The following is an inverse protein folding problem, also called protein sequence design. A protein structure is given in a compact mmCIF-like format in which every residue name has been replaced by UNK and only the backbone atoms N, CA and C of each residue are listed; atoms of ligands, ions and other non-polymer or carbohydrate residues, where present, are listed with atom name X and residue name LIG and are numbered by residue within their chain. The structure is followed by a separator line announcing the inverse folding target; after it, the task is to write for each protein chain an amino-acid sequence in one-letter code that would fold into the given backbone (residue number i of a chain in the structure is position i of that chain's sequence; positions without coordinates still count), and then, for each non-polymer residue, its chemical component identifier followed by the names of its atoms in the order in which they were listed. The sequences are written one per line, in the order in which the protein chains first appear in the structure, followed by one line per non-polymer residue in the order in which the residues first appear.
data_IF_944811654339
#
_entry.id   IF_944811654339
#
_cell.length_a   1.000
_cell.length_b   1.000
_cell.length_c   1.000
_cell.angle_alpha   90.00
_cell.angle_beta   90.00
_cell.angle_gamma   90.00
#
_symmetry.space_group_name_H-M   'P 1'
#
loop_
_entity.id
_entity.type
_entity.pdbx_description
1 polymer ?
#
# COMPACT_ATOMS: atom_id res chain seq x y z
N UNK A 1 9.34 27.73 -15.22
CA UNK A 1 8.60 26.86 -14.77
C UNK A 1 9.19 25.88 -13.74
N UNK A 2 9.20 26.36 -12.39
CA UNK A 2 10.74 25.26 -11.83
C UNK A 2 9.89 23.91 -11.38
N UNK A 3 10.55 22.94 -11.79
CA UNK A 3 10.17 21.75 -11.53
C UNK A 3 11.19 21.09 -10.00
N UNK A 4 10.27 21.85 -8.95
CA UNK A 4 11.00 21.83 -7.74
C UNK A 4 11.11 20.14 -7.26
N UNK A 5 11.72 19.50 -7.00
CA UNK A 5 12.05 18.47 -6.70
C UNK A 5 11.20 18.10 -5.45
N UNK A 6 10.66 17.54 -5.39
CA UNK A 6 9.18 17.18 -4.23
C UNK A 6 10.03 16.19 -3.49
N UNK A 7 10.49 16.77 -2.21
CA UNK A 7 11.28 16.24 -1.39
C UNK A 7 9.76 15.36 -0.47
N UNK A 8 9.96 13.74 -0.39
CA UNK A 8 8.73 13.14 0.54
C UNK A 8 9.58 12.40 1.65
N UNK A 9 8.77 11.81 1.94
CA UNK A 9 9.39 10.75 3.15
C UNK A 9 9.13 9.09 3.05
N UNK A 10 9.68 7.69 3.42
CA UNK A 10 9.18 6.34 3.37
C UNK A 10 8.30 6.73 4.26
N UNK A 11 6.98 6.00 4.27
CA UNK A 11 6.32 5.79 5.44
C UNK A 11 6.17 4.50 6.02
N UNK A 12 6.80 3.55 5.16
CA UNK A 12 6.79 2.39 5.58
C UNK A 12 8.22 1.42 5.39
N UNK A 13 8.91 0.75 5.95
CA UNK A 13 10.04 0.12 5.35
C UNK A 13 9.73 -0.34 3.68
N UNK A 14 10.11 -0.34 2.92
CA UNK A 14 9.96 -0.08 1.35
C UNK A 14 11.36 -0.72 0.51
N UNK A 15 10.90 -1.44 -0.05
CA UNK A 15 11.86 -2.06 -1.33
C UNK A 15 11.50 -1.03 -2.52
N UNK A 16 12.70 -0.51 -3.17
CA UNK A 16 12.74 0.17 -4.29
C UNK A 16 13.45 -0.74 -5.19
N UNK A 17 12.72 -0.79 -6.35
CA UNK A 17 12.78 -1.94 -7.48
C UNK A 17 12.98 -1.11 -8.86
N UNK A 18 13.50 -2.13 -10.16
CA UNK A 18 14.25 -1.88 -11.19
C UNK A 18 12.91 -0.81 -11.96
N UNK A 19 11.89 -1.62 -11.88
CA UNK A 19 11.18 -0.58 -12.63
C UNK A 19 8.92 -0.95 -11.94
N UNK A 20 8.53 -0.08 -12.30
CA UNK A 20 7.32 0.03 -11.30
C UNK A 20 5.86 -1.44 -11.57
N UNK A 21 6.82 -1.95 -10.97
CA UNK A 21 6.18 -3.47 -10.89
C UNK A 21 5.97 -4.07 -9.24
N UNK A 22 5.24 -4.77 -9.12
CA UNK A 22 5.54 -5.26 -7.90
C UNK A 22 6.31 -6.55 -7.80
N UNK A 23 6.48 -6.79 -9.46
CA UNK A 23 7.28 -8.60 -9.91
C UNK A 23 8.67 -7.77 -10.10
N UNK A 24 9.24 -6.31 -10.36
CA UNK A 24 10.18 -5.92 -10.86
C UNK A 24 11.98 -6.45 -9.85
N UNK A 25 12.80 -6.60 -10.07
CA UNK A 25 13.73 -6.61 -9.10
C UNK A 25 14.11 -5.96 -8.20
N UNK A 26 14.25 -6.50 -6.95
CA UNK A 26 14.24 -5.19 -5.69
C UNK A 26 15.93 -4.91 -5.93
N UNK A 27 15.95 -3.55 -6.11
CA UNK A 27 17.58 -3.02 -5.81
C UNK A 27 18.31 -2.64 -4.64
N UNK A 28 17.31 -1.83 -3.60
CA UNK A 28 17.54 -1.48 -2.12
C UNK A 28 16.20 -1.67 -1.20
N UNK A 29 16.78 -1.39 -0.08
CA UNK A 29 15.11 -1.73 1.20
C UNK A 29 15.73 -0.41 1.41
N UNK A 30 14.81 0.78 1.82
CA UNK A 30 14.88 2.07 2.43
C UNK A 30 13.90 1.79 3.47
N UNK A 31 14.51 2.23 5.11
CA UNK A 31 13.72 2.20 6.31
C UNK A 31 12.64 3.60 6.26
N UNK A 32 11.81 3.17 7.50
CA UNK A 32 10.81 4.22 7.40
C UNK A 32 11.70 5.85 7.61
N UNK A 33 10.83 6.84 7.68
CA UNK A 33 11.37 8.36 7.61
C UNK A 33 12.76 8.44 6.48
N UNK A 34 13.10 7.68 5.91
CA UNK A 34 13.96 7.98 4.93
C UNK A 34 13.42 9.42 3.92
N UNK A 35 14.13 10.48 3.46
CA UNK A 35 13.85 11.53 2.48
C UNK A 35 14.29 10.49 1.22
N UNK A 36 13.16 10.95 0.44
CA UNK A 36 12.98 11.02 -0.80
C UNK A 36 12.78 11.90 -1.86
N UNK A 37 13.61 11.65 -3.25
CA UNK A 37 13.28 12.66 -4.29
C UNK A 37 12.68 12.16 -4.93
N UNK A 38 10.89 13.01 -5.34
CA UNK A 38 10.35 12.37 -6.14
C UNK A 38 10.82 12.52 -7.77
N UNK A 39 11.32 11.61 -8.66
CA UNK A 39 11.50 11.75 -10.23
C UNK A 39 10.65 12.21 -11.42
N UNK A 40 9.87 10.64 -10.92
CA UNK A 40 8.55 10.76 -11.74
C UNK A 40 7.58 10.61 -10.97
N UNK A 41 6.26 11.30 -11.00
CA UNK A 41 5.00 11.49 -10.35
C UNK A 41 4.39 10.28 -11.12
N UNK A 42 4.19 9.07 -11.28
CA UNK A 42 3.23 8.01 -11.83
C UNK A 42 2.29 7.43 -10.91
N UNK A 43 1.28 6.67 -11.20
CA UNK A 43 0.59 5.90 -10.53
C UNK A 43 0.17 4.33 -11.05
N UNK A 44 0.30 3.25 -10.41
CA UNK A 44 0.25 3.40 -8.75
C UNK A 44 1.99 3.45 -8.41
N UNK A 45 3.10 3.72 -8.90
CA UNK A 45 4.45 3.59 -9.00
C UNK A 45 4.92 4.96 -8.80
N UNK A 46 5.64 5.62 -8.39
CA UNK A 46 6.56 6.35 -8.08
C UNK A 46 7.92 6.18 -8.17
N UNK A 47 8.81 7.06 -9.19
CA UNK A 47 10.24 6.78 -8.90
C UNK A 47 10.36 7.57 -8.40
N UNK A 48 11.84 7.27 -7.55
CA UNK A 48 12.44 8.51 -6.83
C UNK A 48 13.96 8.09 -6.66
N UNK A 49 14.88 9.40 -6.11
CA UNK A 49 16.13 9.03 -5.56
C UNK A 49 16.15 9.31 -4.31
N UNK A 50 17.22 8.59 -3.66
CA UNK A 50 17.31 8.14 -1.84
C UNK A 50 19.56 7.97 -1.69
N UNK A 51 19.04 8.54 -0.59
CA UNK A 51 20.48 8.04 -0.59
C UNK A 51 20.38 6.94 0.89
N UNK A 52 21.34 5.42 0.34
CA UNK A 52 21.34 4.44 0.65
C UNK A 52 22.82 4.05 2.32
N UNK A 53 22.91 3.63 3.15
CA UNK A 53 23.77 4.41 4.05
C UNK A 53 24.81 2.72 3.20
N UNK A 54 24.79 1.50 2.42
CA UNK A 54 25.71 0.76 1.77
C UNK A 54 26.23 0.99 0.65
N UNK A 55 25.29 1.79 -0.29
CA UNK A 55 25.03 1.66 -1.45
C UNK A 55 25.06 3.02 -2.09
N UNK A 56 25.34 4.16 -1.32
CA UNK A 56 25.32 5.65 -1.85
C UNK A 56 23.94 6.60 -2.69
N UNK A 57 23.77 6.85 -3.39
CA UNK A 57 22.99 7.44 -4.13
C UNK A 57 22.01 6.04 -4.83
N UNK A 58 20.71 5.90 -4.55
CA UNK A 58 19.68 4.83 -5.07
C UNK A 58 18.56 5.49 -6.01
N UNK A 59 18.27 4.77 -7.17
CA UNK A 59 17.11 5.33 -7.59
C UNK A 59 16.50 4.25 -8.56
N UNK A 60 14.99 4.04 -8.24
CA UNK A 60 13.96 3.47 -8.59
C UNK A 60 12.68 3.79 -8.55
N UNK A 61 11.87 2.52 -8.35
CA UNK A 61 10.78 2.71 -8.07
C UNK A 61 9.99 2.05 -7.03
N UNK A 62 8.73 2.97 -6.13
CA UNK A 62 8.46 2.51 -5.13
C UNK A 62 6.94 2.77 -5.17
N UNK A 63 6.29 1.60 -4.60
CA UNK A 63 4.53 2.09 -4.56
C UNK A 63 3.73 3.53 -3.72
N UNK A 64 3.24 4.54 -4.66
CA UNK A 64 3.08 5.47 -4.59
C UNK A 64 2.54 5.88 -2.79
N UNK A 65 1.75 4.85 -2.35
CA UNK A 65 1.22 4.68 -0.66
C UNK A 65 1.80 4.47 0.15
N UNK A 66 3.60 4.21 -0.02
CA UNK A 66 4.45 4.09 0.91
C UNK A 66 5.08 5.73 0.66
N UNK A 67 4.73 6.62 0.36
CA UNK A 67 5.51 8.11 0.72
C UNK A 67 4.49 8.55 1.32
N UNK A 68 4.95 9.61 2.52
CA UNK A 68 4.53 10.34 2.77
C UNK A 68 4.70 12.04 2.34
N UNK A 69 4.02 12.90 2.31
CA UNK A 69 4.23 14.06 2.05
C UNK A 69 3.90 14.72 0.25
N UNK A 70 3.43 13.28 -0.26
CA UNK A 70 2.73 12.79 -1.88
C UNK A 70 1.40 13.46 -1.53
N UNK A 71 1.09 14.34 -2.37
CA UNK A 71 -0.86 14.77 -2.49
C UNK A 71 -1.26 13.64 -3.07
N UNK A 72 -1.90 13.31 -2.59
CA UNK A 72 -3.17 12.22 -3.13
C UNK A 72 -2.26 10.86 -2.45
N UNK A 73 -0.99 10.46 -1.91
CA UNK A 73 -0.25 9.46 -1.09
C UNK A 73 -1.06 9.38 0.10
N UNK A 74 -2.46 8.03 0.06
CA UNK A 74 -3.19 7.69 1.21
C UNK A 74 -2.52 8.05 2.54
N UNK A 75 -2.84 8.21 3.92
CA UNK A 75 -2.69 8.37 5.31
C UNK A 75 -1.90 6.97 5.11
N UNK A 76 -0.31 7.41 5.85
CA UNK A 76 0.44 6.37 6.49
C UNK A 76 -0.56 5.16 7.33
N UNK A 77 -0.62 3.49 6.20
CA UNK A 77 -1.43 2.62 6.72
C UNK A 77 -1.20 2.20 8.44
N UNK A 78 -2.51 2.45 9.16
CA UNK A 78 -2.08 1.80 10.45
C UNK A 78 -2.40 0.23 10.15
N UNK A 79 -1.37 -0.74 11.21
CA UNK A 79 -1.15 -1.41 11.66
C UNK A 79 -2.40 -2.51 12.50
N UNK A 80 -3.78 -2.57 11.17
CA UNK A 80 -4.08 -3.35 12.00
C UNK A 80 -4.01 -4.61 11.70
N UNK A 81 -4.30 -5.56 12.62
CA UNK A 81 -3.79 -6.84 13.43
C UNK A 81 -5.01 -8.24 12.48
N UNK A 82 -5.02 -7.74 11.32
CA UNK A 82 -6.02 -8.46 10.63
C UNK A 82 -5.52 -9.86 10.42
N UNK A 83 -5.12 -10.99 10.43
CA UNK A 83 -4.91 -12.23 10.05
C UNK A 83 -4.58 -12.54 8.55
N UNK A 84 -4.46 -11.92 7.85
CA UNK A 84 -4.03 -11.45 6.61
C UNK A 84 -3.49 -12.46 6.00
N UNK A 85 -4.36 -13.40 4.54
CA UNK A 85 -3.49 -14.19 4.36
C UNK A 85 -1.74 -14.32 2.96
N UNK A 86 -1.10 -15.06 3.36
CA UNK A 86 0.38 -14.70 2.01
C UNK A 86 -0.12 -13.93 1.24
N UNK A 87 0.63 -12.46 0.43
CA UNK A 87 0.81 -12.13 -0.77
C UNK A 87 0.72 -13.37 -1.67
N UNK A 88 -0.28 -13.05 -2.78
CA UNK A 88 -0.42 -14.34 -3.80
C UNK A 88 1.06 -13.87 -4.61
N UNK A 89 1.24 -12.77 -4.66
CA UNK A 89 2.46 -12.56 -5.57
C UNK A 89 4.21 -12.83 -5.29
N UNK A 90 3.99 -12.68 -3.80
CA UNK A 90 5.25 -12.83 -3.15
C UNK A 90 5.66 -13.62 -2.03
N UNK A 91 4.13 -14.29 -1.61
CA UNK A 91 4.56 -15.11 -0.05
C UNK A 91 4.38 -14.08 1.13
N UNK A 92 4.73 -13.06 1.08
CA UNK A 92 4.93 -12.19 2.36
C UNK A 92 3.41 -11.83 3.13
N UNK A 93 3.76 -11.79 4.25
CA UNK A 93 2.55 -11.54 5.39
C UNK A 93 2.25 -10.22 5.89
N UNK A 94 3.31 -9.28 5.65
CA UNK A 94 3.24 -7.67 5.75
C UNK A 94 2.63 -6.84 4.83
N UNK A 95 1.87 -6.45 5.10
CA UNK A 95 0.24 -5.64 4.51
C UNK A 95 0.22 -4.47 5.20
N UNK A 96 -0.32 -3.55 4.33
CA UNK A 96 -0.48 -2.05 4.73
C UNK A 96 -2.06 -1.65 4.37
N UNK A 97 -3.04 -1.61 4.80
CA UNK A 97 -4.44 -1.24 4.51
C UNK A 97 -4.71 0.36 3.92
N UNK A 98 -5.38 0.88 3.27
CA UNK A 98 -6.08 1.94 2.40
C UNK A 98 -7.44 2.20 3.46
N UNK A 99 -7.89 3.00 3.07
CA UNK A 99 -9.24 3.61 3.92
C UNK A 99 -10.60 2.92 3.07
N UNK A 100 -11.42 2.71 2.68
CA UNK A 100 -12.50 2.23 1.98
C UNK A 100 -12.49 3.25 1.52
N UNK A 101 -12.52 2.99 -0.14
CA UNK A 101 -12.70 3.85 -0.92
C UNK A 101 -14.32 3.75 -1.96
N UNK A 102 -14.70 2.04 -1.59
CA UNK A 102 -15.92 1.96 -2.48
C UNK A 102 -16.96 1.02 -1.56
N UNK A 103 -18.29 1.50 -1.57
CA UNK A 103 -19.24 0.58 -0.99
C UNK A 103 -19.68 -0.33 -1.91
N UNK A 104 -20.13 -1.45 -1.83
CA UNK A 104 -20.41 -2.81 -2.63
C UNK A 104 -21.66 -3.34 -1.66
N UNK A 105 -22.81 -3.44 -2.64
CA UNK A 105 -23.98 -4.26 -2.61
C UNK A 105 -23.88 -5.38 -2.25
N UNK A 106 -24.21 -6.09 -1.30
CA UNK A 106 -24.03 -7.66 -1.16
C UNK A 106 -25.11 -8.11 -0.89
N UNK A 107 -26.27 -6.96 -0.48
CA UNK A 107 -27.82 -7.57 -0.09
C UNK A 107 -28.35 -5.82 -0.59
N UNK A 108 -29.48 -6.30 -0.49
CA UNK A 108 -31.08 -4.68 -0.51
C UNK A 108 -30.90 -4.14 0.59
N UNK A 109 -29.56 -4.58 1.83
CA UNK A 109 -29.92 -3.31 3.03
C UNK A 109 -28.36 -3.60 3.59
N UNK A 110 -27.45 -4.13 2.62
CA UNK A 110 -26.07 -4.17 3.34
C UNK A 110 -25.11 -3.79 2.38
N UNK A 111 -24.65 -2.55 2.77
CA UNK A 111 -23.14 -2.12 2.12
C UNK A 111 -21.88 -2.48 2.76
N UNK A 112 -21.08 -2.45 1.85
CA UNK A 112 -19.61 -3.55 2.18
C UNK A 112 -18.35 -2.63 1.92
N UNK A 113 -17.75 -2.11 3.08
CA UNK A 113 -16.97 -1.49 2.41
C UNK A 113 -15.73 -2.16 1.57
N UNK A 114 -15.03 -1.89 0.46
CA UNK A 114 -14.30 -2.39 0.05
C UNK A 114 -12.98 -1.57 -0.10
N UNK A 115 -12.02 -2.23 0.26
CA UNK A 115 -10.82 -1.51 0.88
C UNK A 115 -9.82 -2.01 0.24
N UNK A 116 -8.39 -1.85 -0.02
CA UNK A 116 -7.88 -2.21 -0.90
C UNK A 116 -6.39 -2.46 0.53
N UNK A 117 -5.81 -3.45 0.24
CA UNK A 117 -4.21 -4.21 0.88
C UNK A 117 -3.14 -4.00 -0.03
N UNK A 118 -2.46 -3.32 0.25
CA UNK A 118 -0.83 -3.20 -0.49
C UNK A 118 -0.08 -4.17 0.37
N UNK A 119 1.08 -5.06 -0.25
CA UNK A 119 1.80 -5.43 0.43
C UNK A 119 3.18 -4.96 0.59
N UNK A 120 3.48 -4.84 1.99
CA UNK A 120 4.63 -3.45 1.83
C UNK A 120 5.90 -4.42 1.13
N UNK A 121 6.27 -5.84 0.98
CA UNK A 121 7.51 -6.45 0.44
C UNK A 121 7.05 -6.40 -1.06
N UNK A 122 5.88 -6.05 -1.96
CA UNK A 122 6.05 -6.49 -2.88
C UNK A 122 5.17 -4.89 -3.80
N UNK A 123 4.71 -4.54 -3.11
CA UNK A 123 3.56 -3.44 -3.60
C UNK A 123 2.27 -3.80 -4.32
N UNK A 124 1.82 -5.09 -4.71
CA UNK A 124 0.69 -5.96 -4.90
C UNK A 124 -0.44 -5.33 -4.32
N UNK A 125 -1.05 -4.54 -4.88
CA UNK A 125 -2.78 -4.15 -4.48
C UNK A 125 -3.14 -5.77 -4.48
N UNK A 126 -4.28 -5.60 -3.52
CA UNK A 126 -5.56 -6.50 -3.64
C UNK A 126 -6.89 -5.92 -2.91
N UNK A 127 -7.93 -5.95 -3.34
CA UNK A 127 -8.80 -5.52 -2.96
C UNK A 127 -9.33 -6.72 -1.52
N UNK A 128 -10.01 -5.80 -0.87
CA UNK A 128 -10.29 -6.89 0.92
C UNK A 128 -11.66 -6.21 1.05
N UNK A 129 -12.10 -6.95 1.96
CA UNK A 129 -13.12 -6.68 2.84
C UNK A 129 -12.57 -6.84 4.43
N UNK A 130 -12.52 -5.49 5.21
CA UNK A 130 -12.61 -5.21 7.10
C UNK A 130 -13.44 -6.45 7.55
N UNK A 131 -12.24 -7.17 8.36
CA UNK A 131 -12.52 -8.28 9.47
C UNK A 131 -14.10 -7.79 9.86
N UNK A 132 -14.44 -6.25 10.29
CA UNK A 132 -15.58 -5.60 10.68
C UNK A 132 -16.98 -5.74 9.89
N UNK A 133 -16.86 -5.59 8.76
CA UNK A 133 -17.73 -6.01 7.73
C UNK A 133 -18.20 -7.01 7.32
N UNK A 134 -17.01 -8.63 7.61
CA UNK A 134 -17.23 -9.49 7.72
C UNK A 134 -18.09 -10.19 8.60
N UNK A 135 -17.96 -9.75 9.86
CA UNK A 135 -18.78 -10.21 11.39
C UNK A 135 -19.70 -9.30 11.59
N UNK A 136 -20.01 -8.46 10.48
CA UNK A 136 -21.84 -7.66 10.33
C UNK A 136 -22.74 -8.62 9.64
N UNK A 137 -21.86 -9.33 8.18
CA UNK A 137 -22.31 -10.03 6.96
C UNK A 137 -22.97 -11.26 8.02
N UNK A 138 -21.89 -11.77 8.75
CA UNK A 138 -21.81 -12.72 9.39
C UNK A 138 -23.28 -13.08 10.65
N UNK A 139 -22.55 -12.02 11.52
CA UNK A 139 -24.07 -11.72 12.49
C UNK A 139 -25.66 -11.69 11.71
N UNK A 140 -25.30 -11.14 10.57
CA UNK A 140 -26.99 -11.02 9.68
C UNK A 140 -27.30 -12.06 9.42
N UNK A 141 -26.30 -12.94 8.18
CA UNK A 141 -26.70 -14.02 8.01
C UNK A 141 -27.02 -15.31 9.19
N UNK A 142 -26.80 -15.33 10.11
CA UNK A 142 -27.18 -16.43 11.84
C UNK A 142 -28.77 -15.76 12.13
N UNK A 143 -28.95 -14.19 11.83
CA UNK A 143 -30.52 -13.78 12.13
C UNK A 143 -31.55 -14.48 11.49
N UNK A 144 -30.82 -14.66 10.10
CA UNK A 144 -32.01 -15.15 9.09
C UNK A 144 -32.26 -16.22 9.28
N UNK A 145 -31.34 -17.59 9.67
CA UNK A 145 -31.62 -18.67 9.64
C UNK A 145 -32.32 -19.20 11.42
N UNK A 146 -32.62 -18.16 12.14
CA UNK A 146 -33.59 -18.61 13.16
C UNK A 146 -34.87 -18.60 12.99
#
# INVERSE_FOLDING_TARGET
MGSGQKLVTIAVVTRVRTEGSPKAEVVAELPRDTEVEVLINGDPFVQISAWHAERGRVAGWVHRSFLSGLEGAGTAPERTQIVDPPCNACGALNWVHTPAERFIHLSLLNLVGVRHRICTSCGLVQECIGAKEIEEVKSWQQSRTT
#
